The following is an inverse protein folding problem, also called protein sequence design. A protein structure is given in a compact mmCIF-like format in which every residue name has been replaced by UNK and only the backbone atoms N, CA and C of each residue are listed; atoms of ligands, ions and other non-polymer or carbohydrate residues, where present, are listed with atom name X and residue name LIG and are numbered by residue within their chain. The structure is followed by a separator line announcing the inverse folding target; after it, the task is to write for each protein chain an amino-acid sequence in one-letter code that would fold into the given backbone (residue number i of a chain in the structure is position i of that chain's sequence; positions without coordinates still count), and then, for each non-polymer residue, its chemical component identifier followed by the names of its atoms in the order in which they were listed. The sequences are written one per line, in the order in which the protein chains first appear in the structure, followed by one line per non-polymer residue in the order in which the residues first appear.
data_IF_315293106856
#
_entry.id   IF_315293106856
#
_cell.length_a   1.000
_cell.length_b   1.000
_cell.length_c   1.000
_cell.angle_alpha   90.00
_cell.angle_beta   90.00
_cell.angle_gamma   90.00
#
_symmetry.space_group_name_H-M   'P 1'
#
loop_
_entity.id
_entity.type
_entity.pdbx_description
1 polymer ?
#
# COMPACT_ATOMS: atom_id res chain seq x y z
N UNK A 1 -16.11 5.08 5.95
CA UNK A 1 -14.60 4.46 5.73
C UNK A 1 -14.58 3.04 5.66
N UNK A 2 -15.22 2.52 6.77
CA UNK A 2 -15.53 0.99 6.99
C UNK A 2 -15.90 0.16 5.58
N UNK A 3 -16.45 0.55 4.68
CA UNK A 3 -16.96 0.06 3.43
C UNK A 3 -15.79 0.11 2.59
N UNK A 4 -14.66 1.46 2.17
CA UNK A 4 -14.21 1.96 1.68
C UNK A 4 -12.60 0.98 1.65
N UNK A 5 -12.62 0.55 2.99
CA UNK A 5 -11.91 -0.09 3.56
C UNK A 5 -11.40 -1.62 3.12
N UNK A 6 -13.17 -1.92 3.18
CA UNK A 6 -13.45 -3.75 3.17
C UNK A 6 -13.30 -3.90 1.77
N UNK A 7 -14.01 -2.79 0.91
CA UNK A 7 -14.04 -3.43 -0.37
C UNK A 7 -13.03 -2.67 -1.70
N UNK A 8 -12.69 -0.93 -1.65
CA UNK A 8 -12.06 -0.51 -2.40
C UNK A 8 -10.17 -0.69 -2.15
N UNK A 9 -9.91 -1.04 -0.57
CA UNK A 9 -8.55 -1.13 -0.19
C UNK A 9 -8.27 -2.59 -0.20
N UNK A 10 -9.62 -3.20 -0.14
CA UNK A 10 -9.20 -4.53 -0.27
C UNK A 10 -8.70 -5.01 -1.56
N UNK A 11 -9.30 -4.41 -2.88
CA UNK A 11 -8.69 -4.67 -4.32
C UNK A 11 -7.32 -4.24 -4.47
N UNK A 12 -6.76 -2.93 -3.77
CA UNK A 12 -5.95 -2.98 -4.21
C UNK A 12 -4.75 -3.58 -3.18
N UNK A 13 -5.02 -4.39 -2.18
CA UNK A 13 -4.13 -5.43 -1.30
C UNK A 13 -3.89 -6.88 -2.33
N UNK A 14 -4.80 -6.80 -3.39
CA UNK A 14 -5.01 -8.13 -4.16
C UNK A 14 -3.89 -7.90 -5.59
N UNK A 15 -3.65 -6.77 -5.84
CA UNK A 15 -2.44 -6.01 -6.76
C UNK A 15 -1.49 -5.75 -6.93
N UNK A 16 -1.37 -5.81 -5.45
CA UNK A 16 0.02 -5.50 -4.57
C UNK A 16 0.90 -6.84 -5.31
N UNK A 17 2.08 -6.52 -5.88
CA UNK A 17 3.29 -7.33 -6.20
C UNK A 17 2.57 -8.50 -7.56
N UNK A 18 1.42 -7.91 -8.31
CA UNK A 18 1.33 -8.50 -9.18
C UNK A 18 1.41 -7.34 -10.67
N UNK A 19 1.10 -6.07 -10.24
CA UNK A 19 0.90 -4.76 -10.68
C UNK A 19 2.46 -3.91 -10.44
N UNK A 20 3.24 -3.72 -11.13
CA UNK A 20 4.42 -2.69 -10.79
C UNK A 20 3.57 -1.48 -10.46
N UNK A 21 3.18 -1.56 -9.41
CA UNK A 21 2.60 -0.09 -8.50
C UNK A 21 3.60 0.77 -8.02
N UNK A 22 4.00 1.67 -8.67
CA UNK A 22 5.43 3.19 -7.72
C UNK A 22 4.48 3.68 -6.66
N UNK A 23 5.33 3.68 -5.88
CA UNK A 23 5.09 5.29 -4.68
C UNK A 23 4.05 6.13 -5.41
N UNK A 24 4.91 6.80 -6.37
CA UNK A 24 3.41 7.33 -6.68
C UNK A 24 2.46 7.71 -7.59
N UNK A 25 2.44 6.31 -8.14
CA UNK A 25 0.72 5.76 -8.21
C UNK A 25 0.13 5.61 -6.80
N UNK A 26 0.58 5.30 -6.02
CA UNK A 26 -0.15 5.18 -4.43
C UNK A 26 -0.48 6.39 -3.95
N UNK A 27 0.30 7.38 -4.50
CA UNK A 27 0.17 8.97 -4.10
C UNK A 27 -0.78 9.64 -4.85
N UNK A 28 -1.25 9.22 -6.21
CA UNK A 28 -2.13 9.45 -6.94
C UNK A 28 -3.69 8.93 -6.47
N UNK A 29 -3.43 8.10 -6.51
CA UNK A 29 -5.02 6.96 -5.90
C UNK A 29 -4.97 7.79 -4.76
N UNK A 30 -4.76 7.94 -3.64
CA UNK A 30 -5.19 8.72 -2.15
C UNK A 30 -5.48 10.20 -2.54
N UNK A 31 -4.54 10.68 -3.65
CA UNK A 31 -5.62 12.05 -3.82
C UNK A 31 -6.97 12.29 -5.05
N UNK A 32 -6.46 10.92 -5.77
CA UNK A 32 -8.60 11.14 -6.27
C UNK A 32 -9.16 10.04 -5.07
N UNK A 33 -8.66 9.70 -4.13
CA UNK A 33 -10.03 9.09 -2.88
C UNK A 33 -9.98 10.05 -1.91
N UNK A 34 -9.39 11.18 -2.12
CA UNK A 34 -9.76 12.60 -1.17
C UNK A 34 -10.47 13.34 -2.13
N UNK A 35 -10.08 13.52 -3.30
CA UNK A 35 -11.21 14.40 -4.29
C UNK A 35 -12.62 13.80 -4.00
N UNK A 36 -12.68 12.51 -4.49
CA UNK A 36 -14.44 11.85 -4.10
C UNK A 36 -14.60 12.07 -2.99
N UNK A 37 -14.34 11.71 -1.91
CA UNK A 37 -14.33 12.32 -0.28
C UNK A 37 -14.81 13.55 -0.15
N UNK A 38 -14.24 14.37 -0.78
CA UNK A 38 -14.46 15.69 -0.83
C UNK A 38 -15.56 16.28 -1.92
N UNK A 39 -15.70 15.61 -2.95
CA UNK A 39 -17.48 15.35 -4.16
C UNK A 39 -18.58 15.76 -2.72
N UNK A 40 -17.88 14.12 -2.12
CA UNK A 40 -19.10 13.75 -1.34
C UNK A 40 -19.49 14.13 -0.05
N UNK A 41 -19.11 15.33 0.07
CA UNK A 41 -18.99 16.40 1.53
C UNK A 41 -18.57 15.29 2.50
N UNK A 42 -18.04 14.18 2.34
CA UNK A 42 -17.54 13.95 3.85
C UNK A 42 -16.69 14.17 4.27
N UNK A 43 -15.25 14.59 3.56
CA UNK A 43 -14.00 15.28 4.31
C UNK A 43 -14.77 16.73 3.74
N UNK A 44 -13.26 17.86 4.23
CA UNK A 44 -13.91 18.82 3.45
C UNK A 44 -11.87 19.51 3.15
N UNK A 45 -11.88 20.26 2.51
CA UNK A 45 -10.25 20.58 1.71
C UNK A 45 -9.77 20.91 3.36
N UNK A 46 -10.03 22.30 3.92
CA UNK A 46 -9.16 22.64 5.27
C UNK A 46 -9.10 21.58 6.58
N UNK A 47 -9.77 20.22 6.25
CA UNK A 47 -9.53 19.40 7.36
C UNK A 47 -7.97 18.88 7.47
N UNK A 48 -7.41 18.58 8.46
CA UNK A 48 -6.72 17.75 8.74
C UNK A 48 -6.73 16.31 7.97
N UNK A 49 -5.32 16.24 7.30
CA UNK A 49 -5.24 15.04 6.11
C UNK A 49 -4.60 13.89 7.33
N UNK A 50 -3.71 14.19 8.25
CA UNK A 50 -3.47 13.04 9.14
C UNK A 50 -4.50 12.46 9.72
N UNK A 51 -5.51 13.64 10.58
CA UNK A 51 -6.72 12.74 10.88
C UNK A 51 -7.80 12.47 10.94
N UNK A 52 -7.36 11.86 8.41
CA UNK A 52 -8.50 11.15 7.98
C UNK A 52 -7.40 9.03 8.12
N UNK A 53 -6.55 9.28 8.58
CA UNK A 53 -5.87 7.94 8.44
C UNK A 53 -5.84 7.55 9.59
N UNK A 54 -6.05 8.40 10.69
CA UNK A 54 -6.10 8.15 12.75
C UNK A 54 -7.32 6.85 12.76
N UNK A 55 -6.94 6.21 13.49
CA UNK A 55 -8.11 5.44 13.81
C UNK A 55 -9.86 6.01 14.54
N UNK A 56 -10.90 5.72 14.61
CA UNK A 56 -11.74 6.59 15.35
C UNK A 56 -11.56 6.61 17.08
N UNK A 57 -10.78 5.65 17.41
CA UNK A 57 -10.09 5.61 18.64
C UNK A 57 -10.03 6.83 19.18
N UNK A 58 -9.03 7.05 18.31
CA UNK A 58 -7.70 8.16 18.56
C UNK A 58 -8.35 9.79 17.83
N UNK A 59 -9.82 9.74 17.59
CA UNK A 59 -10.64 11.07 17.29
C UNK A 59 -10.80 10.93 15.82
N UNK A 60 -9.78 9.82 15.15
CA UNK A 60 -9.49 9.96 13.22
C UNK A 60 -10.89 9.53 12.51
N UNK A 61 -10.61 9.30 11.55
CA UNK A 61 -11.53 9.09 10.27
C UNK A 61 -11.68 7.47 10.40
N UNK A 62 -10.08 7.27 10.22
CA UNK A 62 -10.04 4.99 10.56
C UNK A 62 -9.58 5.14 8.93
N UNK A 63 -10.03 6.06 7.48
CA UNK A 63 -9.56 5.46 6.71
C UNK A 63 -7.72 4.71 6.81
N UNK A 64 -7.82 3.60 6.03
CA UNK A 64 -6.55 3.46 5.79
C UNK A 64 -5.41 3.92 4.31
N UNK A 65 -4.35 4.57 4.87
CA UNK A 65 -2.98 4.98 4.38
C UNK A 65 -2.79 3.76 3.78
N UNK A 66 -3.30 4.45 2.02
CA UNK A 66 -2.48 3.48 0.74
C UNK A 66 -1.50 3.01 0.82
N UNK A 67 -0.10 4.80 0.68
CA UNK A 67 0.97 4.12 0.94
C UNK A 67 1.61 3.38 2.00
N UNK A 68 1.11 3.25 3.04
CA UNK A 68 1.69 3.12 4.24
C UNK A 68 1.32 1.26 4.22
N UNK A 69 -0.10 1.16 3.95
CA UNK A 69 -0.89 -0.03 3.49
C UNK A 69 0.50 -1.21 2.43
N UNK A 70 0.74 -0.28 1.29
CA UNK A 70 1.27 -0.89 0.09
C UNK A 70 2.98 -1.06 0.51
N UNK A 71 3.47 -0.06 1.10
CA UNK A 71 4.61 -0.81 1.89
C UNK A 71 4.46 -1.77 2.94
N UNK A 72 3.65 -1.90 3.48
CA UNK A 72 3.30 -3.31 4.52
C UNK A 72 3.51 -3.96 4.24
N UNK A 73 2.34 -4.23 3.19
CA UNK A 73 2.19 -5.80 2.63
C UNK A 73 3.31 -6.24 1.33
N UNK A 74 4.40 -5.40 1.09
CA UNK A 74 5.17 -5.40 0.07
C UNK A 74 6.35 -6.10 0.86
N UNK A 75 6.61 -5.46 1.96
CA UNK A 75 7.45 -5.45 3.19
C UNK A 75 7.24 -6.96 3.35
N UNK A 76 6.61 -7.48 3.79
CA UNK A 76 5.91 -8.88 4.31
C UNK A 76 6.20 -9.77 3.38
N UNK A 77 5.51 -9.62 1.39
CA UNK A 77 5.85 -10.20 0.62
C UNK A 77 7.62 -10.61 0.29
N UNK A 78 8.58 -9.68 0.69
CA UNK A 78 9.90 -9.69 0.81
C UNK A 78 10.27 -10.65 1.78
N UNK A 79 9.19 -10.49 3.13
CA UNK A 79 9.90 -11.22 3.99
C UNK A 79 9.58 -12.81 3.76
N UNK A 80 8.55 -13.32 3.08
CA UNK A 80 8.13 -14.24 3.35
C UNK A 80 8.68 -14.89 2.19
N UNK A 81 9.17 -14.04 0.94
CA UNK A 81 10.32 -14.77 0.24
C UNK A 81 11.27 -15.39 0.53
N UNK A 82 11.61 -14.29 0.74
CA UNK A 82 13.34 -14.72 1.56
C UNK A 82 13.61 -15.66 2.57
N UNK A 83 12.41 -15.52 3.24
CA UNK A 83 12.34 -16.89 4.32
C UNK A 83 12.31 -18.37 3.64
N UNK A 84 11.54 -18.39 2.45
CA UNK A 84 11.50 -19.35 1.23
C UNK A 84 12.47 -20.09 0.56
N UNK A 85 13.75 -18.68 0.17
CA UNK A 85 14.35 -18.99 -1.04
C UNK A 85 15.37 -20.35 -0.42
N UNK A 86 15.63 -21.27 0.76
CA UNK A 86 16.17 -21.88 1.46
C UNK A 86 15.43 -23.29 0.82
N UNK A 87 14.21 -23.52 0.49
CA UNK A 87 13.13 -24.53 -0.07
C UNK A 87 13.10 -24.46 -1.07
N UNK A 88 12.93 -23.19 -2.17
CA UNK A 88 12.40 -23.15 -3.50
C UNK A 88 13.67 -22.05 -4.46
N UNK A 89 14.18 -23.25 -5.37
CA UNK A 89 14.78 -22.47 -6.48
C UNK A 89 14.42 -21.82 -7.09
N UNK A 90 12.92 -21.72 -7.56
CA UNK A 90 12.20 -20.56 -8.24
C UNK A 90 12.40 -19.31 -7.28
N UNK A 91 12.18 -19.12 -5.82
CA UNK A 91 11.38 -18.30 -5.35
C UNK A 91 13.10 -17.15 -5.38
N UNK A 92 14.42 -18.10 -5.56
CA UNK A 92 15.66 -17.24 -5.67
C UNK A 92 15.51 -17.19 -6.91
N UNK A 93 15.34 -17.35 -8.03
CA UNK A 93 15.54 -16.78 -9.34
C UNK A 93 14.52 -15.64 -9.02
N UNK A 94 13.03 -15.46 -8.92
CA UNK A 94 12.89 -14.09 -8.92
C UNK A 94 13.12 -13.23 -8.12
N UNK A 95 13.77 -13.71 -6.40
CA UNK A 95 14.31 -12.22 -5.84
C UNK A 95 16.04 -11.97 -6.74
N UNK A 96 16.81 -12.27 -7.44
CA UNK A 96 17.64 -12.15 -8.42
C UNK A 96 17.28 -11.46 -9.83
N UNK A 97 16.57 -11.61 -10.47
CA UNK A 97 15.37 -11.10 -11.13
C UNK A 97 15.01 -9.59 -10.56
N UNK A 98 14.28 -9.84 -9.44
CA UNK A 98 13.77 -8.48 -8.68
C UNK A 98 14.67 -7.95 -8.64
N UNK A 99 15.93 -8.12 -7.92
CA UNK A 99 17.24 -7.01 -7.65
C UNK A 99 17.71 -6.67 -8.82
N UNK A 100 17.58 -7.56 -10.08
CA UNK A 100 18.37 -6.58 -11.48
C UNK A 100 18.02 -5.82 -12.08
N UNK A 101 16.12 -6.14 -12.08
CA UNK A 101 15.24 -5.13 -12.41
C UNK A 101 15.16 -3.90 -11.50
N UNK A 102 15.64 -3.84 -10.13
CA UNK A 102 15.80 -3.03 -9.18
C UNK A 102 13.84 -2.26 -9.07
N UNK A 103 13.31 -2.87 -8.59
CA UNK A 103 12.16 -3.56 -8.53
C UNK A 103 11.61 -2.74 -7.09
N UNK A 104 10.77 -2.16 -6.82
CA UNK A 104 10.11 -1.50 -5.36
C UNK A 104 10.06 -2.42 -4.31
N UNK A 105 10.02 -4.00 -4.59
CA UNK A 105 10.18 -4.65 -3.82
C UNK A 105 11.49 -4.80 -3.13
N UNK A 106 12.21 -5.00 -3.99
CA UNK A 106 13.78 -4.99 -3.92
C UNK A 106 14.29 -3.86 -2.68
N UNK A 107 13.68 -2.56 -3.15
CA UNK A 107 14.24 -1.46 -2.70
C UNK A 107 13.45 -0.97 -1.32
N UNK A 108 12.58 -1.85 -0.94
CA UNK A 108 12.08 -1.56 0.54
C UNK A 108 12.98 -1.67 2.17
N UNK A 109 13.77 -2.75 1.72
CA UNK A 109 14.16 -2.68 2.55
C UNK A 109 15.97 -2.61 2.94
N UNK A 110 16.36 -1.46 1.87
CA UNK A 110 18.08 -0.68 1.59
C UNK A 110 17.71 0.27 2.64
N UNK A 111 17.14 0.87 3.45
CA UNK A 111 16.77 1.90 4.10
C UNK A 111 16.79 2.08 5.25
#
# INVERSE_FOLDING_TARGET
MKSINEHAISLINYYIGIVDITPQDCQEIDKEIKKVLMINSIHKQPSNTERLYLPREELGRGLQNIEHRYESILLQLYDTLSHSTGFSLRIKVILQVEKASKTFLYLIKPY
#
